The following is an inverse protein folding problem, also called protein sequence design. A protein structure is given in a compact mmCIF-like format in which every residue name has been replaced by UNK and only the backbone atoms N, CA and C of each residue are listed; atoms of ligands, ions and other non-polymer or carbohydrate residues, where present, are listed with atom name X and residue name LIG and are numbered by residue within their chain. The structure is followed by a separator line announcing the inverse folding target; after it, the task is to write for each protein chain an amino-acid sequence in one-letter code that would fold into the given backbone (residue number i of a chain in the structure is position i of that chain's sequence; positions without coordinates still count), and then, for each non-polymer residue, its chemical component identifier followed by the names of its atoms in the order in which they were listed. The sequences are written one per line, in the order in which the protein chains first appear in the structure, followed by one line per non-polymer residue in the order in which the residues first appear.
data_IF_151234935756
#
_entry.id   IF_151234935756
#
_cell.length_a   1.000
_cell.length_b   1.000
_cell.length_c   1.000
_cell.angle_alpha   90.00
_cell.angle_beta   90.00
_cell.angle_gamma   90.00
#
_symmetry.space_group_name_H-M   'P 1'
#
loop_
_entity.id
_entity.type
_entity.pdbx_description
1 polymer ?
#
# COMPACT_ATOMS: atom_id res chain seq x y z
N UNK A 1 1.70 14.78 -1.86
CA UNK A 1 2.59 14.59 -3.16
C UNK A 1 1.48 13.90 -4.67
N UNK A 2 1.42 14.29 -5.57
CA UNK A 2 0.72 13.50 -6.83
C UNK A 2 1.54 12.44 -7.56
N UNK A 3 0.89 11.09 -7.26
CA UNK A 3 1.64 10.03 -7.66
C UNK A 3 0.50 9.16 -8.25
N UNK A 4 1.04 9.22 -9.88
CA UNK A 4 0.75 8.13 -10.84
C UNK A 4 1.01 6.85 -11.43
N UNK A 5 -0.24 5.78 -11.31
CA UNK A 5 0.56 4.38 -11.12
C UNK A 5 -0.46 3.90 -11.93
N UNK A 6 -0.20 3.29 -12.72
CA UNK A 6 -1.19 2.31 -13.54
C UNK A 6 -0.35 0.24 -13.12
N UNK A 7 -1.83 -0.41 -12.88
CA UNK A 7 -1.41 -1.62 -12.71
C UNK A 7 -2.18 -2.55 -13.82
N UNK A 8 -1.67 -3.81 -13.80
CA UNK A 8 -2.09 -4.73 -15.19
C UNK A 8 -1.63 -6.28 -14.59
N UNK A 9 -2.50 -7.03 -14.98
CA UNK A 9 -1.76 -8.50 -14.59
C UNK A 9 -1.23 -8.79 -15.92
N UNK A 10 0.02 -9.57 -15.54
CA UNK A 10 1.16 -10.04 -16.27
C UNK A 10 0.06 -11.35 -16.80
N UNK A 11 -0.08 -11.81 -17.69
CA UNK A 11 -0.51 -12.62 -18.53
C UNK A 11 0.82 -13.87 -18.72
N UNK A 12 1.77 -13.64 -18.88
CA UNK A 12 2.79 -13.92 -19.27
C UNK A 12 4.59 -13.44 -19.01
N UNK A 13 5.09 -13.32 -17.13
CA UNK A 13 6.04 -13.16 -16.94
C UNK A 13 7.59 -13.52 -17.75
N UNK A 14 7.64 -14.12 -18.32
CA UNK A 14 8.67 -14.41 -19.37
C UNK A 14 9.01 -13.47 -20.36
N UNK A 15 7.84 -13.18 -20.62
CA UNK A 15 7.68 -12.00 -22.45
C UNK A 15 7.49 -10.59 -21.34
N UNK A 16 7.20 -10.84 -20.64
CA UNK A 16 7.47 -9.21 -20.02
C UNK A 16 8.49 -8.71 -19.40
N UNK A 17 9.28 -9.74 -18.98
CA UNK A 17 11.06 -9.95 -18.30
C UNK A 17 11.54 -9.77 -19.59
N UNK A 18 11.27 -9.92 -20.83
CA UNK A 18 12.21 -9.82 -21.83
C UNK A 18 12.13 -8.55 -22.40
N UNK A 19 11.02 -8.03 -22.70
CA UNK A 19 10.60 -6.56 -22.51
C UNK A 19 10.91 -5.75 -21.70
N UNK A 20 10.76 -5.86 -20.57
CA UNK A 20 11.22 -4.99 -19.40
C UNK A 20 13.03 -4.72 -19.87
N UNK A 21 13.63 -6.03 -20.13
CA UNK A 21 14.92 -6.15 -20.30
C UNK A 21 15.61 -5.61 -21.05
N UNK A 22 14.45 -5.40 -22.57
CA UNK A 22 15.39 -4.82 -23.48
C UNK A 22 14.58 -2.99 -23.43
N UNK A 23 13.73 -2.62 -22.84
CA UNK A 23 13.32 -1.23 -22.52
C UNK A 23 13.96 -0.22 -21.20
N UNK A 24 14.01 -1.67 -20.64
CA UNK A 24 14.54 -0.96 -19.23
C UNK A 24 15.85 -1.37 -18.97
N UNK A 25 16.97 -0.38 -17.39
CA UNK A 25 17.18 -0.96 -16.81
C UNK A 25 17.17 -1.46 -15.25
N UNK A 26 17.17 -2.84 -15.07
CA UNK A 26 17.06 -3.21 -13.69
C UNK A 26 18.07 -3.25 -13.06
N UNK A 27 17.29 -2.22 -11.87
CA UNK A 27 17.52 -1.68 -10.25
C UNK A 27 17.81 -2.61 -9.64
N UNK A 28 16.72 -3.15 -8.65
CA UNK A 28 17.26 -4.10 -8.04
C UNK A 28 16.05 -5.19 -7.31
N UNK A 29 15.94 -5.91 -6.75
CA UNK A 29 14.96 -6.94 -6.88
C UNK A 29 14.67 -5.89 -5.02
N UNK A 30 13.42 -5.81 -4.48
CA UNK A 30 12.59 -5.18 -3.55
C UNK A 30 11.83 -6.30 -3.02
N UNK A 31 11.72 -6.60 -0.98
CA UNK A 31 10.49 -7.31 -0.61
C UNK A 31 10.05 -6.12 0.10
N UNK A 32 8.72 -6.24 0.03
CA UNK A 32 7.58 -5.33 0.63
C UNK A 32 6.68 -5.93 1.54
N UNK A 33 6.75 -5.82 2.63
CA UNK A 33 5.70 -6.30 3.99
C UNK A 33 5.02 -5.44 4.61
N UNK A 34 3.93 -6.00 3.95
CA UNK A 34 2.27 -4.61 4.34
C UNK A 34 1.25 -5.30 5.39
N UNK A 35 1.31 -4.39 6.55
CA UNK A 35 0.69 -5.00 7.51
C UNK A 35 -0.85 -3.93 7.24
N UNK A 36 -2.01 -3.95 7.02
CA UNK A 36 -2.71 -3.26 6.61
C UNK A 36 -4.12 -3.30 7.99
N UNK A 37 -4.54 -1.86 8.20
CA UNK A 37 -5.22 -1.72 9.26
C UNK A 37 -6.87 -0.92 8.70
N UNK A 38 -7.62 -1.24 10.06
CA UNK A 38 -8.78 -0.67 9.35
C UNK A 38 -9.17 -0.58 10.59
N UNK A 39 -10.48 1.08 10.87
CA UNK A 39 -11.23 1.44 11.83
C UNK A 39 -12.55 0.45 11.41
N UNK A 40 -12.78 -0.36 12.70
CA UNK A 40 -14.24 -1.51 12.42
C UNK A 40 -14.92 -0.10 12.56
N UNK A 41 -16.48 -0.69 12.15
CA UNK A 41 -17.66 0.81 12.33
C UNK A 41 -18.99 -0.42 12.54
N UNK A 42 -20.10 -0.02 12.94
CA UNK A 42 -21.14 -1.08 13.32
C UNK A 42 -22.04 -0.03 12.41
N UNK A 43 -22.66 -0.59 11.46
CA UNK A 43 -23.99 -0.20 10.50
C UNK A 43 -25.25 -0.21 11.23
N UNK A 44 -26.23 0.60 11.04
CA UNK A 44 -27.64 0.26 11.29
C UNK A 44 -28.01 -0.89 11.41
N UNK A 45 -27.68 -1.94 10.81
CA UNK A 45 -27.99 -3.24 11.25
C UNK A 45 -27.44 -3.86 12.33
N UNK A 46 -26.21 -3.32 12.89
CA UNK A 46 -25.51 -3.97 13.90
C UNK A 46 -24.96 -5.08 13.23
N UNK A 47 -24.33 -4.68 12.18
CA UNK A 47 -23.08 -5.51 11.37
C UNK A 47 -21.77 -4.86 11.58
N UNK A 48 -20.96 -5.41 11.84
CA UNK A 48 -19.79 -4.86 11.51
C UNK A 48 -19.53 -4.61 10.02
N UNK A 49 -18.69 -3.61 9.51
CA UNK A 49 -18.35 -2.53 8.34
C UNK A 49 -16.72 -1.86 8.83
N UNK A 50 -16.23 -1.98 7.38
CA UNK A 50 -15.00 -1.69 7.73
C UNK A 50 -14.88 0.04 6.79
N UNK A 51 -14.77 1.16 7.46
CA UNK A 51 -15.00 2.36 6.72
C UNK A 51 -13.75 2.38 5.45
N UNK A 52 -13.53 2.01 4.38
CA UNK A 52 -13.02 2.25 3.51
C UNK A 52 -12.00 3.75 3.74
N UNK A 53 -12.25 4.69 3.77
CA UNK A 53 -11.93 6.13 4.28
C UNK A 53 -10.67 6.09 5.35
N UNK A 54 -10.75 4.90 5.86
CA UNK A 54 -9.72 4.64 7.49
C UNK A 54 -8.99 3.56 7.48
N UNK A 55 -8.68 3.37 6.31
CA UNK A 55 -7.45 2.53 6.00
C UNK A 55 -6.16 3.09 6.18
N UNK A 56 -5.35 2.83 6.75
CA UNK A 56 -3.87 2.85 6.50
C UNK A 56 -2.91 1.24 6.85
N UNK A 57 -1.72 1.22 5.83
CA UNK A 57 -0.91 -0.01 6.41
C UNK A 57 0.54 0.64 6.54
N UNK A 58 1.18 -0.22 7.47
CA UNK A 58 2.61 0.11 7.77
C UNK A 58 3.26 -1.10 6.63
N UNK A 59 4.19 -0.67 6.17
CA UNK A 59 5.21 -1.34 5.16
C UNK A 59 6.47 -1.57 5.83
N UNK A 60 7.25 -2.50 6.08
CA UNK A 60 8.75 -2.81 5.83
C UNK A 60 9.19 -3.17 4.61
N UNK A 61 10.24 -2.09 4.18
CA UNK A 61 10.73 -2.09 2.95
C UNK A 61 12.46 -1.98 3.03
N UNK A 62 13.55 -2.45 2.53
CA UNK A 62 14.68 -1.61 3.09
C UNK A 62 15.40 -1.25 4.52
N UNK A 63 14.74 -1.99 5.42
CA UNK A 63 15.59 -1.44 6.66
C UNK A 63 14.49 -0.77 7.26
N UNK A 64 13.46 -0.10 6.36
CA UNK A 64 12.52 1.06 7.15
C UNK A 64 10.92 0.62 7.34
N UNK A 65 10.21 1.18 8.09
CA UNK A 65 8.96 1.20 8.38
C UNK A 65 8.12 2.35 8.06
N UNK A 66 7.46 2.03 7.05
CA UNK A 66 6.88 3.40 6.44
C UNK A 66 5.29 3.13 6.56
N UNK A 67 4.41 4.06 7.83
CA UNK A 67 3.42 4.33 7.31
C UNK A 67 2.97 4.87 6.49
N UNK A 68 1.70 4.56 5.03
CA UNK A 68 0.74 5.20 4.59
C UNK A 68 -1.01 4.93 4.72
N UNK A 69 -1.33 6.11 4.44
CA UNK A 69 -3.15 6.40 4.30
C UNK A 69 -3.41 7.06 2.80
N UNK A 70 -4.37 6.80 2.20
CA UNK A 70 -5.11 7.26 1.29
C UNK A 70 -6.04 8.23 1.38
N UNK A 71 -6.07 9.60 1.48
CA UNK A 71 -7.30 10.36 1.31
C UNK A 71 -8.07 10.00 -0.26
N UNK A 72 -9.14 10.00 -0.23
CA UNK A 72 -9.58 9.50 -1.66
C UNK A 72 -10.93 10.47 -1.65
N UNK A 73 -11.02 11.43 -2.83
CA UNK A 73 -11.78 12.25 -3.61
C UNK A 73 -12.54 12.28 -4.86
N UNK A 74 -13.97 12.62 -5.22
CA UNK A 74 -14.17 12.72 -6.49
C UNK A 74 -14.21 13.85 -6.86
N UNK A 75 -13.48 14.32 -8.17
CA UNK A 75 -13.10 15.39 -9.03
C UNK A 75 -13.30 15.49 -9.93
N UNK A 76 -14.45 15.99 -10.56
CA UNK A 76 -14.93 16.27 -12.02
C UNK A 76 -14.98 15.01 -12.38
N UNK A 77 -15.73 13.87 -11.84
CA UNK A 77 -16.07 12.15 -12.19
C UNK A 77 -14.91 11.49 -12.24
N UNK A 78 -13.42 12.06 -11.46
CA UNK A 78 -12.09 11.42 -11.64
C UNK A 78 -12.37 10.91 -10.46
N UNK A 79 -12.00 9.84 -9.74
CA UNK A 79 -11.07 9.13 -8.85
C UNK A 79 -9.97 9.85 -8.36
N UNK A 80 -9.63 11.06 -7.44
CA UNK A 80 -8.41 11.63 -7.15
C UNK A 80 -7.72 10.97 -5.58
N UNK A 81 -6.87 10.50 -5.57
CA UNK A 81 -6.54 9.87 -4.30
C UNK A 81 -5.06 10.79 -3.75
N UNK A 82 -5.42 11.47 -2.64
CA UNK A 82 -3.98 11.38 -1.91
C UNK A 82 -3.59 10.44 -1.21
N UNK A 83 -1.98 10.37 -1.11
CA UNK A 83 -1.07 8.96 -0.83
C UNK A 83 -0.26 10.03 0.42
N UNK A 84 -0.45 9.59 1.24
CA UNK A 84 0.81 10.43 2.76
C UNK A 84 1.34 9.38 3.23
N UNK A 85 2.94 9.47 3.28
CA UNK A 85 3.57 8.48 3.89
C UNK A 85 4.46 9.31 4.64
N UNK A 86 5.03 8.73 5.47
CA UNK A 86 6.01 9.47 6.76
C UNK A 86 6.54 8.11 7.41
N UNK A 87 7.86 8.03 8.20
CA UNK A 87 8.32 7.04 8.68
C UNK A 87 8.46 7.19 10.16
N UNK A 88 8.25 5.39 10.46
CA UNK A 88 8.26 5.57 12.37
C UNK A 88 9.57 4.69 12.37
N UNK A 89 9.80 4.93 13.56
CA UNK A 89 11.42 4.61 14.34
C UNK A 89 10.98 2.74 14.64
N UNK A 90 10.38 3.32 15.29
CA UNK A 90 9.80 1.67 16.35
C UNK A 90 8.17 1.82 15.80
N UNK A 91 8.26 0.35 14.67
CA UNK A 91 7.00 -0.15 14.33
C UNK A 91 5.89 -1.16 15.79
N UNK A 92 6.54 -1.86 16.29
CA UNK A 92 5.44 -2.13 17.53
C UNK A 92 4.93 -1.12 18.32
N UNK A 93 5.86 -0.08 18.75
CA UNK A 93 4.73 1.06 19.10
C UNK A 93 3.32 1.80 18.29
N UNK A 94 4.22 1.79 16.94
CA UNK A 94 3.38 2.56 16.51
C UNK A 94 1.96 1.73 15.93
N UNK A 95 2.11 0.31 16.00
CA UNK A 95 0.90 -0.67 16.13
C UNK A 95 0.03 -0.44 17.51
N UNK A 96 1.01 -0.84 18.80
CA UNK A 96 0.22 -0.62 19.71
C UNK A 96 -0.97 0.22 19.78
N UNK A 97 -0.08 1.90 19.61
CA UNK A 97 -0.59 3.36 19.61
C UNK A 97 -2.29 2.94 18.66
N UNK A 98 -1.90 2.04 17.15
CA UNK A 98 -3.44 2.17 15.95
C UNK A 98 -4.11 1.54 16.77
N UNK A 99 -3.98 -0.02 17.62
CA UNK A 99 -4.62 -0.71 18.20
C UNK A 99 -5.44 0.15 19.89
N UNK A 100 -4.96 0.48 20.34
CA UNK A 100 -5.26 1.70 21.42
C UNK A 100 -6.76 2.24 20.83
N UNK A 101 -6.30 3.50 19.51
CA UNK A 101 -7.44 3.90 18.95
C UNK A 101 -8.09 3.28 18.35
N UNK A 102 -8.50 1.76 18.40
CA UNK A 102 -9.26 0.95 17.80
C UNK A 102 -8.94 0.37 16.56
N UNK A 103 -8.05 0.76 15.75
CA UNK A 103 -7.84 0.33 14.75
C UNK A 103 -7.63 -1.61 14.87
N UNK A 104 -7.93 -2.15 13.95
CA UNK A 104 -7.66 -3.31 13.66
C UNK A 104 -6.77 -4.05 12.58
N UNK A 105 -6.25 -5.06 12.46
CA UNK A 105 -4.98 -5.62 11.60
C UNK A 105 -6.74 -6.15 10.57
N UNK A 106 -6.19 -5.96 8.95
CA UNK A 106 -6.88 -6.24 8.39
C UNK A 106 -6.41 -7.24 7.39
N UNK A 107 -5.11 -7.06 6.88
CA UNK A 107 -4.45 -7.80 6.11
C UNK A 107 -2.76 -7.93 6.41
N UNK A 108 -2.56 -9.28 5.84
CA UNK A 108 -0.99 -9.04 6.18
C UNK A 108 -0.46 -9.42 4.65
N UNK A 109 0.22 -8.86 3.95
CA UNK A 109 0.55 -9.13 2.18
C UNK A 109 1.75 -9.06 2.07
N UNK A 110 2.73 -9.90 1.70
CA UNK A 110 3.74 -9.89 1.11
C UNK A 110 4.20 -9.70 -0.61
N UNK A 111 4.97 -8.81 -0.93
CA UNK A 111 5.01 -8.89 -2.45
C UNK A 111 6.47 -9.01 -2.76
N UNK A 112 7.36 -9.85 -3.67
CA UNK A 112 8.19 -9.56 -4.47
C UNK A 112 8.58 -8.72 -5.16
N UNK A 113 8.86 -7.68 -5.76
CA UNK A 113 9.15 -7.01 -6.81
C UNK A 113 10.64 -6.73 -7.35
N UNK A 114 10.53 -6.77 -8.97
CA UNK A 114 12.19 -6.23 -9.81
C UNK A 114 11.43 -4.72 -10.07
N UNK A 115 12.26 -3.78 -9.83
CA UNK A 115 12.08 -3.03 -10.13
C UNK A 115 13.08 -2.30 -11.43
N UNK A 116 12.78 -1.58 -12.03
CA UNK A 116 13.52 -1.07 -13.68
C UNK A 116 12.86 0.56 -13.85
N UNK A 117 13.78 0.85 -14.21
CA UNK A 117 14.46 2.08 -14.55
C UNK A 117 14.00 1.81 -16.39
N UNK A 118 12.80 3.00 -16.58
CA UNK A 118 12.97 3.44 -18.31
C UNK A 118 14.20 3.90 -18.47
N UNK A 119 14.73 3.04 -19.91
CA UNK A 119 15.55 3.58 -20.82
C UNK A 119 15.52 5.26 -21.51
#
# INVERSE_FOLDING_TARGET
MIEVEKKGWIRDPKAMLETLNEKGRFIKDCRKEDIYYNLPSINETGKLISQESKIFRIRQSEGKQIVTYKIKSIREGAEVSVEEEFLVDDRSAFQSFAEYLGYQKLIEKTKLIKLFKYK
#
